data_IF_213250978349
#
_entry.id   IF_213250978349
#
_cell.length_a   1.000
_cell.length_b   1.000
_cell.length_c   1.000
_cell.angle_alpha   90.00
_cell.angle_beta   90.00
_cell.angle_gamma   90.00
#
_symmetry.space_group_name_H-M   'P 1'
#
loop_
_entity.id
_entity.type
_entity.pdbx_description
1 polymer ?
#
# COMPACT_ATOMS: atom_id res chain seq x y z
N UNK A 1 -31.60 39.42 57.90
CA UNK A 1 -30.52 40.91 58.06
C UNK A 1 -29.95 39.91 57.33
N UNK A 2 -29.51 40.55 55.98
CA UNK A 2 -28.93 41.37 54.67
C UNK A 2 -28.28 39.62 53.97
N UNK A 3 -28.92 39.62 52.71
CA UNK A 3 -29.35 40.09 51.64
C UNK A 3 -28.27 40.57 50.96
N UNK A 4 -28.61 39.91 49.47
CA UNK A 4 -27.61 40.59 48.47
C UNK A 4 -26.52 39.40 47.93
N UNK A 5 -26.17 38.85 46.66
CA UNK A 5 -27.25 39.13 45.31
C UNK A 5 -26.28 38.01 44.12
N UNK A 6 -26.55 37.00 43.48
CA UNK A 6 -27.06 36.83 42.10
C UNK A 6 -26.01 37.45 41.21
N UNK A 7 -25.88 36.54 39.52
CA UNK A 7 -25.74 37.16 38.29
C UNK A 7 -24.60 36.46 38.09
N UNK A 8 -24.21 35.02 37.39
CA UNK A 8 -24.72 35.03 36.15
C UNK A 8 -24.21 35.72 34.83
N UNK A 9 -23.99 34.67 33.93
CA UNK A 9 -23.43 34.67 33.03
C UNK A 9 -21.79 34.83 32.51
N UNK A 10 -21.08 34.21 31.32
CA UNK A 10 -21.64 33.41 30.37
C UNK A 10 -20.09 33.25 29.81
N UNK A 11 -19.98 31.61 29.03
CA UNK A 11 -18.94 31.14 28.43
C UNK A 11 -19.10 32.10 27.21
N UNK A 12 -17.66 31.94 26.64
CA UNK A 12 -17.28 32.94 25.22
C UNK A 12 -17.12 31.54 24.34
N UNK A 13 -18.00 31.54 23.24
CA UNK A 13 -18.14 30.73 22.06
C UNK A 13 -16.74 31.07 21.32
N UNK A 14 -16.68 29.87 20.33
CA UNK A 14 -15.72 29.83 19.44
C UNK A 14 -16.35 30.69 18.40
N UNK A 15 -14.87 31.78 17.91
CA UNK A 15 -14.93 32.84 17.15
C UNK A 15 -13.42 33.74 17.28
N UNK A 16 -12.81 34.10 16.78
CA UNK A 16 -11.69 35.65 16.52
C UNK A 16 -10.39 35.27 17.48
N UNK A 17 -9.20 34.68 16.68
CA UNK A 17 -8.22 35.18 17.55
C UNK A 17 -7.24 35.34 16.38
N UNK A 18 -7.25 36.49 15.62
CA UNK A 18 -6.51 37.07 13.89
C UNK A 18 -4.83 37.35 14.48
N UNK A 19 -4.42 36.88 13.47
CA UNK A 19 -2.86 37.45 13.00
C UNK A 19 -2.55 38.43 13.33
N UNK A 20 -1.22 38.78 13.78
CA UNK A 20 -0.57 40.32 13.47
C UNK A 20 0.82 39.52 13.57
N UNK A 21 1.92 39.98 12.33
CA UNK A 21 3.30 40.17 12.77
C UNK A 21 3.82 39.80 11.01
N UNK A 22 3.40 41.36 10.19
CA UNK A 22 4.16 41.19 9.29
C UNK A 22 5.42 42.23 9.57
N UNK A 23 6.61 42.08 8.67
CA UNK A 23 7.86 43.09 8.44
C UNK A 23 8.20 42.58 7.08
N UNK A 24 8.24 43.67 5.97
CA UNK A 24 8.14 43.71 4.89
C UNK A 24 9.34 45.12 4.30
N UNK A 25 10.09 44.58 3.56
CA UNK A 25 11.14 45.76 2.69
C UNK A 25 10.99 45.38 1.11
N UNK A 26 10.32 45.38 0.29
CA UNK A 26 9.94 45.86 -0.68
C UNK A 26 11.72 46.65 -1.33
N UNK A 27 12.53 46.55 -2.85
CA UNK A 27 11.99 46.25 -4.02
C UNK A 27 12.80 47.28 -4.94
N UNK A 28 12.75 46.84 -6.18
CA UNK A 28 12.90 46.89 -7.48
C UNK A 28 13.41 46.08 -8.77
N UNK A 29 12.61 45.91 -9.78
CA UNK A 29 11.98 46.19 -10.83
C UNK A 29 12.49 46.91 -11.64
N UNK A 30 12.25 46.36 -13.18
CA UNK A 30 12.36 47.01 -14.48
C UNK A 30 12.91 46.07 -15.32
N UNK A 31 11.73 45.68 -16.08
CA UNK A 31 10.77 46.10 -17.29
C UNK A 31 11.44 45.78 -18.57
N UNK A 32 11.34 44.96 -19.77
CA UNK A 32 11.03 45.45 -21.04
C UNK A 32 10.57 44.15 -21.47
N UNK A 33 9.28 44.23 -22.39
CA UNK A 33 9.03 43.17 -23.31
C UNK A 33 8.98 44.17 -24.42
N UNK A 34 8.79 43.11 -25.72
CA UNK A 34 7.38 42.35 -26.19
C UNK A 34 7.59 41.76 -26.97
N UNK A 35 6.65 40.65 -27.37
CA UNK A 35 6.09 40.04 -28.50
C UNK A 35 7.04 39.26 -29.35
N UNK A 36 6.78 37.74 -29.25
CA UNK A 36 5.94 37.13 -30.14
C UNK A 36 5.87 35.72 -30.13
N UNK A 37 4.93 34.83 -31.18
CA UNK A 37 4.21 33.79 -31.42
C UNK A 37 3.99 32.92 -30.40
N UNK A 38 2.82 32.92 -30.26
CA UNK A 38 1.66 31.98 -30.10
C UNK A 38 1.82 31.03 -30.89
N UNK A 39 2.01 29.70 -31.00
CA UNK A 39 1.75 28.24 -31.95
C UNK A 39 2.36 27.44 -31.76
N UNK A 40 2.43 26.73 -30.73
CA UNK A 40 2.17 25.09 -30.80
C UNK A 40 1.94 24.23 -29.50
N UNK A 41 0.63 23.97 -29.78
CA UNK A 41 -0.42 23.36 -28.51
C UNK A 41 -1.16 22.28 -29.61
N UNK A 42 0.17 21.10 -29.63
CA UNK A 42 -0.50 19.79 -30.38
C UNK A 42 0.44 18.85 -30.25
N UNK A 43 1.39 18.70 -29.08
CA UNK A 43 2.21 17.88 -28.81
C UNK A 43 1.31 16.18 -28.97
N UNK A 44 0.95 15.73 -29.39
CA UNK A 44 0.06 14.25 -29.54
C UNK A 44 0.60 13.49 -28.23
N UNK A 45 -0.05 13.05 -27.24
CA UNK A 45 0.46 12.25 -26.00
C UNK A 45 1.63 11.49 -26.73
N UNK A 46 2.58 11.57 -26.38
CA UNK A 46 3.90 10.53 -26.88
C UNK A 46 3.33 9.41 -26.64
N UNK A 47 3.23 8.49 -27.51
CA UNK A 47 2.93 7.31 -27.88
C UNK A 47 4.16 6.83 -26.80
N UNK A 48 3.60 5.58 -25.71
CA UNK A 48 4.29 5.58 -24.73
C UNK A 48 5.56 4.50 -25.82
N UNK A 49 6.84 4.65 -25.50
CA UNK A 49 7.94 3.96 -26.72
C UNK A 49 7.63 2.31 -26.04
N UNK A 50 6.57 1.61 -27.14
CA UNK A 50 6.71 0.52 -26.90
C UNK A 50 8.28 -0.18 -26.56
N UNK A 51 9.25 0.14 -27.15
CA UNK A 51 10.53 -0.30 -27.04
C UNK A 51 11.51 -0.38 -25.27
N UNK A 52 10.71 1.22 -25.15
CA UNK A 52 11.01 2.04 -23.89
C UNK A 52 10.55 0.89 -21.99
N UNK A 53 9.01 0.26 -22.58
CA UNK A 53 8.18 -0.10 -21.61
C UNK A 53 8.76 -1.41 -22.14
N UNK A 54 9.05 -1.87 -22.73
CA UNK A 54 9.47 -3.52 -22.75
C UNK A 54 10.75 -3.51 -21.93
N UNK A 55 11.38 -2.21 -22.37
CA UNK A 55 13.17 -2.24 -21.86
C UNK A 55 12.64 -2.37 -20.21
N UNK A 56 12.12 -0.84 -19.37
CA UNK A 56 11.54 -0.77 -18.48
C UNK A 56 10.72 -2.45 -17.82
N UNK A 57 10.02 -3.45 -18.64
CA UNK A 57 9.46 -4.43 -18.30
C UNK A 57 10.26 -5.47 -17.72
N UNK A 58 11.54 -5.56 -18.63
CA UNK A 58 12.83 -6.80 -18.71
C UNK A 58 13.90 -6.14 -17.43
N UNK A 59 13.63 -4.64 -17.45
CA UNK A 59 14.49 -4.54 -16.02
C UNK A 59 13.76 -4.50 -14.56
N UNK A 60 12.59 -3.88 -15.02
CA UNK A 60 11.83 -4.53 -13.21
C UNK A 60 11.85 -6.13 -13.36
N UNK A 61 11.10 -7.52 -13.78
CA UNK A 61 11.22 -8.69 -14.11
C UNK A 61 13.01 -9.17 -13.13
N UNK A 62 13.80 -8.53 -13.60
CA UNK A 62 15.56 -9.02 -13.37
C UNK A 62 15.44 -8.46 -12.08
N UNK A 63 15.65 -7.14 -12.22
CA UNK A 63 15.60 -6.93 -10.47
C UNK A 63 14.70 -7.37 -9.53
N UNK A 64 13.45 -7.64 -9.56
CA UNK A 64 12.88 -8.89 -8.50
C UNK A 64 13.59 -10.07 -8.38
N UNK A 65 13.85 -10.84 -9.48
CA UNK A 65 14.76 -11.75 -9.03
C UNK A 65 16.28 -11.72 -8.38
N UNK A 66 16.31 -10.90 -9.12
CA UNK A 66 17.85 -10.62 -7.82
C UNK A 66 17.40 -9.94 -6.84
N UNK A 67 16.27 -9.40 -6.28
CA UNK A 67 15.89 -9.54 -4.75
C UNK A 67 15.39 -10.25 -4.25
N UNK A 68 14.70 -11.47 -4.95
CA UNK A 68 14.40 -12.29 -4.62
C UNK A 68 15.32 -13.42 -3.80
N UNK A 69 16.50 -13.93 -5.14
CA UNK A 69 17.56 -14.25 -4.67
C UNK A 69 18.36 -13.77 -3.28
N UNK A 70 18.66 -12.57 -3.24
CA UNK A 70 19.20 -12.01 -1.95
C UNK A 70 18.54 -12.18 -0.23
N UNK A 71 17.04 -12.08 -0.57
CA UNK A 71 16.33 -12.35 0.70
C UNK A 71 16.51 -14.02 0.51
N UNK A 72 16.16 -15.19 -0.09
CA UNK A 72 16.88 -16.03 0.43
C UNK A 72 17.85 -16.35 0.62
N UNK A 73 18.64 -15.95 0.06
CA UNK A 73 20.53 -16.43 0.61
C UNK A 73 20.61 -15.63 1.96
N UNK A 74 19.98 -14.37 2.34
CA UNK A 74 19.80 -13.67 3.71
C UNK A 74 18.75 -14.55 4.60
N UNK A 75 18.58 -15.80 4.16
CA UNK A 75 17.44 -16.24 5.06
C UNK A 75 16.24 -15.80 5.59
N UNK A 76 15.96 -14.26 5.16
CA UNK A 76 14.75 -13.57 5.10
C UNK A 76 13.84 -13.97 5.55
N UNK A 77 12.96 -13.82 6.96
CA UNK A 77 11.90 -13.95 7.16
C UNK A 77 10.84 -13.75 5.75
N UNK A 78 9.90 -15.06 5.37
CA UNK A 78 9.16 -15.04 4.60
C UNK A 78 7.41 -15.39 5.27
N UNK A 79 6.75 -15.11 4.54
CA UNK A 79 5.38 -15.37 4.99
C UNK A 79 4.38 -16.03 3.99
N UNK A 80 3.50 -16.57 4.54
CA UNK A 80 2.33 -17.54 4.03
C UNK A 80 1.65 -16.71 2.92
N UNK A 81 1.09 -17.03 1.61
CA UNK A 81 0.41 -16.47 0.83
C UNK A 81 -0.69 -17.37 0.36
N UNK A 82 -1.95 -17.10 0.67
CA UNK A 82 -3.17 -17.99 0.69
C UNK A 82 -4.27 -17.11 -0.10
N UNK A 83 -4.85 -17.74 -0.48
CA UNK A 83 -6.35 -17.56 -0.98
C UNK A 83 -7.60 -17.35 0.40
N UNK A 84 -8.43 -16.64 0.47
CA UNK A 84 -9.59 -17.20 1.66
C UNK A 84 -10.62 -17.69 0.57
N UNK A 85 -11.07 -19.14 1.04
CA UNK A 85 -12.14 -19.86 0.79
C UNK A 85 -13.80 -19.55 0.96
N UNK A 86 -14.47 -18.87 1.08
CA UNK A 86 -15.78 -18.93 2.23
C UNK A 86 -16.57 -20.27 2.05
N UNK A 87 -17.27 -19.81 3.28
CA UNK A 87 -18.14 -20.92 3.68
C UNK A 87 -19.07 -21.72 2.51
N UNK A 88 -19.13 -22.35 1.94
CA UNK A 88 -19.92 -22.90 0.97
C UNK A 88 -20.70 -24.10 1.24
N UNK A 89 -22.20 -24.39 0.56
CA UNK A 89 -22.46 -25.75 0.84
C UNK A 89 -21.91 -26.57 -0.57
N UNK A 90 -21.71 -28.19 -0.44
CA UNK A 90 -21.47 -28.94 -1.44
C UNK A 90 -22.72 -29.68 -1.70
N UNK A 91 -23.05 -29.95 -3.02
CA UNK A 91 -23.98 -30.71 -3.46
C UNK A 91 -25.33 -30.43 -2.35
N UNK A 92 -25.56 -28.87 -2.71
CA UNK A 92 -26.27 -28.45 -1.23
C UNK A 92 -27.09 -28.94 -0.17
N UNK A 93 -26.46 -29.79 0.09
CA UNK A 93 -26.61 -30.60 1.38
C UNK A 93 -24.98 -30.24 2.64
N UNK A 94 -23.77 -30.55 2.44
CA UNK A 94 -23.02 -30.38 2.85
C UNK A 94 -21.99 -29.02 3.08
N UNK A 95 -22.37 -28.47 4.38
CA UNK A 95 -21.65 -27.58 4.80
C UNK A 95 -19.75 -27.25 4.43
N UNK A 96 -19.65 -26.57 3.98
CA UNK A 96 -17.99 -26.45 4.20
C UNK A 96 -17.87 -25.13 4.91
N UNK A 97 -16.71 -25.21 5.62
CA UNK A 97 -16.25 -24.18 6.61
C UNK A 97 -15.31 -23.27 5.75
N UNK A 98 -15.43 -21.80 5.80
CA UNK A 98 -14.32 -21.15 5.58
C UNK A 98 -12.84 -21.54 5.76
N UNK A 99 -11.77 -22.06 4.89
CA UNK A 99 -10.71 -22.28 4.88
C UNK A 99 -9.43 -20.84 3.95
N UNK A 100 -8.38 -21.31 4.21
CA UNK A 100 -7.46 -20.78 3.31
C UNK A 100 -6.52 -21.68 2.27
N UNK A 101 -6.55 -21.18 1.02
CA UNK A 101 -5.86 -22.50 0.48
C UNK A 101 -4.65 -21.43 0.21
N UNK A 102 -3.54 -22.55 0.57
CA UNK A 102 -2.02 -21.90 -0.04
C UNK A 102 -2.21 -21.74 -1.21
N UNK A 103 -1.04 -20.39 -1.20
CA UNK A 103 -0.69 -20.60 -2.90
C UNK A 103 0.76 -20.52 -2.75
N UNK A 104 1.40 -20.14 -1.52
CA UNK A 104 3.37 -20.24 -1.67
C UNK A 104 3.44 -19.25 -0.70
N UNK A 105 4.71 -18.68 -0.55
CA UNK A 105 5.65 -17.95 0.52
C UNK A 105 6.18 -16.90 -0.37
N UNK A 106 6.23 -15.81 0.28
CA UNK A 106 6.47 -14.19 -0.07
C UNK A 106 7.00 -13.79 1.13
N UNK A 107 7.80 -12.81 0.49
CA UNK A 107 8.10 -11.67 1.26
C UNK A 107 7.54 -10.48 1.32
N UNK A 108 7.63 -9.87 2.53
CA UNK A 108 6.55 -8.56 3.18
C UNK A 108 7.31 -7.39 2.63
N UNK A 109 7.27 -6.59 1.46
CA UNK A 109 8.13 -5.72 1.27
C UNK A 109 7.25 -4.18 1.65
N UNK A 110 6.77 -3.91 2.61
CA UNK A 110 5.33 -2.96 3.35
C UNK A 110 4.19 -3.11 2.19
N UNK A 111 4.23 -2.06 1.17
CA UNK A 111 3.09 -2.92 0.35
C UNK A 111 2.81 -3.49 -0.83
N UNK A 112 4.11 -4.33 -1.00
CA UNK A 112 4.50 -4.96 -1.79
C UNK A 112 4.84 -6.55 -1.03
N UNK A 113 4.03 -7.83 -1.82
CA UNK A 113 4.76 -9.24 -1.18
C UNK A 113 5.53 -9.49 -2.83
N UNK A 114 7.03 -10.34 -2.29
CA UNK A 114 7.26 -11.26 -3.66
C UNK A 114 7.57 -12.45 -3.18
N UNK A 115 7.32 -13.16 -4.19
CA UNK A 115 7.76 -14.41 -4.22
C UNK A 115 8.97 -14.81 -4.58
N UNK A 116 9.28 -16.13 -4.43
CA UNK A 116 10.70 -16.48 -4.91
C UNK A 116 10.71 -16.66 -6.13
N UNK A 117 9.67 -16.73 -7.20
CA UNK A 117 9.60 -16.52 -8.72
C UNK A 117 10.29 -15.09 -9.23
N UNK A 118 10.00 -14.25 -8.66
CA UNK A 118 9.91 -12.91 -9.07
C UNK A 118 8.90 -12.09 -9.21
N UNK A 119 7.82 -12.86 -9.02
CA UNK A 119 6.08 -12.13 -9.00
C UNK A 119 5.85 -11.52 -8.13
N UNK A 120 5.43 -10.20 -8.26
CA UNK A 120 4.64 -9.37 -7.27
C UNK A 120 3.31 -8.92 -6.89
N UNK A 121 3.28 -8.57 -5.96
CA UNK A 121 1.60 -8.27 -5.41
C UNK A 121 1.74 -7.18 -5.01
N UNK A 122 0.03 -6.38 -4.78
CA UNK A 122 -0.03 -5.85 -3.96
C UNK A 122 -1.41 -6.10 -2.82
N UNK A 123 -0.04 -5.68 -1.59
CA UNK A 123 -0.71 -6.35 -0.53
C UNK A 123 -2.49 -6.37 -0.41
N UNK A 124 -2.86 -7.61 0.22
CA UNK A 124 -4.20 -7.17 0.71
C UNK A 124 -4.53 -7.46 2.25
N UNK A 125 -5.10 -8.14 2.59
CA UNK A 125 -5.40 -8.56 4.32
C UNK A 125 -4.20 -9.46 4.72
N UNK A 126 -4.00 -9.12 5.94
CA UNK A 126 -3.26 -10.26 6.65
C UNK A 126 -3.90 -10.55 8.25
N UNK A 127 -3.99 -11.86 8.47
CA UNK A 127 -4.37 -12.98 9.64
C UNK A 127 -3.01 -13.44 10.45
N UNK A 128 -3.51 -14.02 11.60
CA UNK A 128 -2.19 -15.16 11.61
C UNK A 128 -3.06 -16.40 11.74
N UNK A 129 -2.47 -17.59 12.02
CA UNK A 129 -2.87 -18.65 12.33
C UNK A 129 -2.94 -19.16 13.83
N UNK A 130 -3.95 -17.90 14.39
CA UNK A 130 -3.48 -18.46 16.09
C UNK A 130 -5.17 -18.94 16.30
N UNK A 131 -5.17 -19.69 17.73
CA UNK A 131 -6.62 -20.38 17.69
C UNK A 131 -7.09 -19.41 18.38
N UNK A 132 -8.56 -19.40 17.99
CA UNK A 132 -9.45 -18.26 19.09
C UNK A 132 -9.57 -18.51 19.95
N UNK A 133 -9.49 -17.47 21.00
CA UNK A 133 -9.68 -17.50 22.39
C UNK A 133 -10.97 -17.52 22.63
N UNK A 134 -11.28 -17.08 24.43
CA UNK A 134 -12.59 -17.08 24.52
C UNK A 134 -13.71 -15.59 23.68
N UNK A 135 -14.94 -15.98 23.37
CA UNK A 135 -15.27 -15.05 22.64
C UNK A 135 -16.45 -13.65 24.29
N UNK A 136 -15.78 -12.73 23.24
CA UNK A 136 -15.72 -11.70 23.87
C UNK A 136 -16.84 -10.21 22.56
N UNK A 137 -18.05 -10.47 22.42
CA UNK A 137 -18.62 -9.40 21.48
C UNK A 137 -18.99 -7.94 21.44
N UNK A 138 -18.39 -6.95 20.58
CA UNK A 138 -18.46 -5.60 20.46
C UNK A 138 -18.62 -4.43 18.97
N UNK A 139 -18.40 -5.67 17.70
CA UNK A 139 -18.44 -5.24 16.64
C UNK A 139 -18.60 -5.94 15.52
N UNK A 140 -18.95 -5.16 14.21
CA UNK A 140 -18.93 -6.34 13.17
C UNK A 140 -17.61 -6.94 12.30
N UNK A 141 -16.70 -5.76 12.99
CA UNK A 141 -15.00 -6.06 12.28
C UNK A 141 -14.22 -6.39 13.58
N UNK A 142 -14.93 -7.10 14.85
CA UNK A 142 -14.15 -8.00 15.37
C UNK A 142 -14.94 -9.45 15.13
N UNK A 143 -16.09 -9.45 14.49
CA UNK A 143 -16.78 -10.77 14.04
C UNK A 143 -15.55 -11.60 12.62
N UNK A 144 -15.86 -10.12 11.64
CA UNK A 144 -15.24 -10.72 10.33
C UNK A 144 -13.52 -11.24 10.58
N UNK A 145 -13.20 -10.90 11.52
CA UNK A 145 -11.72 -11.43 12.37
C UNK A 145 -11.16 -12.66 12.69
N UNK A 146 -12.39 -12.63 13.70
CA UNK A 146 -12.39 -13.66 13.91
C UNK A 146 -13.26 -15.05 13.47
N UNK A 147 -13.49 -14.83 12.35
CA UNK A 147 -14.22 -15.75 10.78
C UNK A 147 -12.39 -15.95 10.10
N UNK A 148 -11.82 -15.39 9.76
CA UNK A 148 -10.76 -15.32 9.26
C UNK A 148 -9.64 -16.35 10.13
N UNK A 149 -9.58 -15.96 11.50
CA UNK A 149 -8.89 -16.75 12.48
C UNK A 149 -9.32 -18.11 12.71
N UNK A 150 -10.14 -18.24 12.37
CA UNK A 150 -11.02 -20.02 12.93
C UNK A 150 -10.73 -20.22 11.20
N UNK A 151 -10.98 -19.52 10.31
CA UNK A 151 -10.34 -20.25 8.85
C UNK A 151 -9.22 -20.42 9.03
N UNK A 152 -7.81 -19.84 9.44
CA UNK A 152 -6.94 -19.91 9.58
C UNK A 152 -6.33 -21.05 10.40
N UNK A 153 -7.20 -21.28 11.77
CA UNK A 153 -6.85 -22.21 12.61
C UNK A 153 -7.32 -23.83 11.92
N UNK A 154 -8.02 -23.88 11.02
CA UNK A 154 -8.71 -25.24 10.43
C UNK A 154 -7.30 -25.06 9.12
N UNK A 155 -6.95 -24.35 8.88
CA UNK A 155 -6.22 -24.62 7.78
C UNK A 155 -4.44 -25.07 7.97
N UNK A 156 -3.84 -25.51 7.43
CA UNK A 156 -2.41 -26.38 7.61
C UNK A 156 -1.47 -25.12 7.41
N UNK A 157 -1.68 -24.21 7.91
CA UNK A 157 -0.53 -22.88 8.51
C UNK A 157 0.13 -23.33 9.82
N UNK A 158 1.36 -22.98 10.36
CA UNK A 158 1.88 -23.27 11.50
C UNK A 158 1.23 -22.09 12.33
N UNK A 159 1.29 -22.77 13.96
CA UNK A 159 0.63 -21.91 14.76
C UNK A 159 1.64 -20.00 15.02
N UNK A 160 0.61 -19.16 14.85
CA UNK A 160 1.61 -17.93 15.04
C UNK A 160 1.54 -17.44 13.12
N UNK A 161 2.24 -18.30 12.46
CA UNK A 161 2.03 -18.01 10.86
C UNK A 161 1.32 -16.82 10.33
N UNK A 162 1.83 -15.82 9.63
CA UNK A 162 1.27 -14.64 9.18
C UNK A 162 0.64 -15.09 7.61
N UNK A 163 -0.51 -15.15 7.62
CA UNK A 163 -1.00 -15.55 6.68
C UNK A 163 -1.74 -14.13 5.37
N UNK A 164 -0.81 -13.84 4.48
CA UNK A 164 -1.16 -13.07 3.44
C UNK A 164 -2.41 -13.32 2.77
N UNK A 165 -3.59 -12.57 2.65
CA UNK A 165 -4.71 -12.78 1.44
C UNK A 165 -5.25 -11.89 0.89
N UNK A 166 -6.10 -11.84 -0.23
CA UNK A 166 -6.73 -11.08 -1.08
C UNK A 166 -5.17 -10.15 -1.69
N UNK A 167 -4.39 -10.37 -2.04
CA UNK A 167 -2.88 -10.27 -2.61
C UNK A 167 -3.34 -10.63 -3.97
N UNK A 168 -3.04 -8.42 -4.48
CA UNK A 168 -3.65 -8.38 -6.17
C UNK A 168 -2.43 -8.84 -6.71
N UNK A 169 -2.07 -9.77 -8.04
CA UNK A 169 -0.58 -9.47 -8.61
C UNK A 169 -0.77 -8.29 -8.76
N UNK A 170 0.57 -7.96 -9.52
CA UNK A 170 1.12 -6.71 -10.27
C UNK A 170 1.47 -7.68 -11.85
N UNK A 171 0.42 -8.01 -12.48
CA UNK A 171 0.96 -8.66 -14.29
C UNK A 171 1.73 -7.60 -14.71
N UNK A 172 3.22 -8.00 -14.70
CA UNK A 172 4.42 -7.85 -15.26
C UNK A 172 3.85 -8.67 -16.80
N UNK A 173 3.44 -7.78 -17.42
CA UNK A 173 3.73 -7.84 -18.83
C UNK A 173 3.00 -6.48 -19.72
N UNK A 174 3.39 -6.55 -20.83
CA UNK A 174 3.24 -5.17 -21.76
C UNK A 174 2.17 -4.36 -21.20
N UNK A 175 0.75 -5.18 -21.33
CA UNK A 175 -0.74 -4.79 -21.08
C UNK A 175 -0.87 -4.98 -19.60
N UNK A 176 -0.22 -5.28 -18.99
CA UNK A 176 -0.18 -5.08 -17.74
C UNK A 176 0.20 -3.44 -16.88
N UNK A 177 1.72 -3.34 -17.83
CA UNK A 177 2.60 -2.08 -17.11
C UNK A 177 1.57 -1.15 -18.10
N UNK A 178 0.61 -0.69 -19.21
CA UNK A 178 -0.27 -0.21 -19.58
C UNK A 178 -1.30 0.07 -18.30
N UNK A 179 -1.59 -0.89 -17.54
CA UNK A 179 -2.21 -0.43 -16.59
C UNK A 179 -2.20 0.18 -15.68
N UNK A 180 -0.52 0.42 -15.25
CA UNK A 180 -0.12 1.15 -14.16
C UNK A 180 0.40 2.48 -14.64
N UNK A 181 0.31 2.75 -16.11
CA UNK A 181 0.79 4.18 -16.03
C UNK A 181 -0.11 5.16 -15.16
N UNK A 182 0.02 6.34 -14.50
CA UNK A 182 -0.99 6.76 -13.92
C UNK A 182 -1.96 6.17 -12.88
N UNK A 183 -1.97 4.68 -12.98
CA UNK A 183 -2.94 3.85 -12.01
C UNK A 183 -3.16 4.31 -10.80
N UNK A 184 -4.34 3.74 -10.07
CA UNK A 184 -4.79 3.97 -8.81
C UNK A 184 -3.95 2.88 -7.57
N UNK A 185 -2.95 2.40 -8.36
CA UNK A 185 -1.99 0.91 -8.05
C UNK A 185 -0.93 1.39 -7.00
N UNK A 186 -0.68 0.33 -5.86
CA UNK A 186 0.64 0.64 -5.49
C UNK A 186 2.05 1.09 -6.41
N UNK A 187 2.14 0.17 -7.30
CA UNK A 187 3.24 0.33 -8.03
C UNK A 187 2.49 1.10 -9.72
N UNK A 188 3.36 2.46 -9.74
CA UNK A 188 2.72 3.75 -10.45
C UNK A 188 4.01 3.73 -12.00
N UNK A 189 3.38 3.55 -13.18
CA UNK A 189 4.31 4.33 -13.94
C UNK A 189 3.83 6.11 -14.49
N UNK A 190 5.06 6.73 -13.94
CA UNK A 190 4.83 8.23 -13.72
C UNK A 190 5.85 8.61 -13.94
N UNK A 191 5.87 9.11 -15.16
CA UNK A 191 6.87 10.44 -16.30
C UNK A 191 7.97 9.37 -16.73
N UNK A 192 7.29 7.80 -16.94
CA UNK A 192 8.53 7.60 -17.39
C UNK A 192 9.31 6.48 -16.70
N UNK A 193 8.92 6.74 -15.56
CA UNK A 193 9.55 5.86 -14.54
C UNK A 193 9.00 4.95 -13.46
N UNK A 194 9.21 4.34 -12.49
CA UNK A 194 8.59 3.03 -11.82
C UNK A 194 8.46 3.96 -10.39
N UNK A 195 7.52 4.34 -9.52
CA UNK A 195 6.90 4.60 -8.27
C UNK A 195 6.20 3.93 -7.33
N UNK A 196 6.41 4.22 -6.10
CA UNK A 196 5.33 3.85 -5.53
C UNK A 196 4.47 4.61 -4.79
N UNK A 197 3.17 3.89 -4.46
CA UNK A 197 2.54 4.75 -4.36
C UNK A 197 1.90 4.07 -2.98
N UNK A 198 2.70 4.63 -1.48
CA UNK A 198 2.44 3.52 -0.36
C UNK A 198 0.84 3.90 0.60
N UNK A 199 0.03 4.81 0.26
CA UNK A 199 -1.35 4.55 0.50
C UNK A 199 -2.02 5.06 -0.55
N UNK A 200 -3.22 4.58 -0.71
CA UNK A 200 -4.31 5.13 -2.20
C UNK A 200 -4.05 6.68 -2.04
N UNK A 201 -4.46 7.58 -0.91
CA UNK A 201 -4.46 8.93 -0.92
C UNK A 201 -2.98 9.77 -1.35
N UNK A 202 -1.91 8.96 -0.82
CA UNK A 202 -0.97 9.34 -1.24
C UNK A 202 -0.64 10.47 -2.48
N UNK A 203 -0.07 11.30 -2.58
CA UNK A 203 0.34 12.57 -3.37
C UNK A 203 1.75 12.66 -3.96
N UNK A 204 2.50 12.36 -2.86
CA UNK A 204 3.65 11.96 -3.09
C UNK A 204 3.85 10.72 -3.45
N UNK A 205 4.93 10.10 -4.54
CA UNK A 205 5.30 9.28 -5.58
C UNK A 205 7.10 9.13 -4.92
N UNK A 206 7.12 7.92 -4.58
CA UNK A 206 8.04 7.40 -4.09
C UNK A 206 9.68 6.57 -5.27
N UNK A 207 10.45 6.86 -5.88
CA UNK A 207 11.35 5.75 -6.20
C UNK A 207 11.36 4.69 -6.24
N UNK A 208 10.97 3.35 -6.96
CA UNK A 208 10.63 2.25 -6.90
C UNK A 208 11.90 1.34 -6.35
N UNK A 209 13.06 1.86 -6.55
CA UNK A 209 14.12 1.28 -6.35
C UNK A 209 14.72 1.15 -5.18
N UNK A 210 14.23 2.50 -4.62
CA UNK A 210 14.76 3.05 -3.49
C UNK A 210 14.06 2.93 -2.17
N UNK A 211 12.72 2.40 -2.29
CA UNK A 211 11.92 1.94 -1.86
C UNK A 211 12.28 0.61 -1.60
N UNK A 212 12.40 -0.45 -2.64
CA UNK A 212 12.50 -1.62 -2.41
C UNK A 212 13.95 -2.29 -1.80
N UNK A 213 15.22 -1.34 -1.72
CA UNK A 213 16.01 -1.69 -1.29
C UNK A 213 15.93 -1.51 0.39
N UNK A 214 15.51 -0.32 0.44
CA UNK A 214 14.85 0.25 1.75
C UNK A 214 13.89 -1.18 2.58
N UNK A 215 13.14 -1.45 2.04
CA UNK A 215 12.42 -2.88 2.72
C UNK A 215 13.59 -3.99 2.48
N UNK A 216 14.00 -4.48 1.71
CA UNK A 216 15.45 -5.52 1.97
C UNK A 216 15.49 -5.26 2.60
N UNK A 217 16.70 -4.42 3.03
CA UNK A 217 17.73 -3.84 3.79
C UNK A 217 17.28 -3.95 5.42
N UNK A 218 15.94 -3.75 5.54
CA UNK A 218 15.22 -3.87 6.52
C UNK A 218 14.84 -5.05 7.17
N UNK A 219 14.91 -5.78 6.13
CA UNK A 219 14.33 -7.30 6.52
C UNK A 219 15.27 -8.34 6.39
N UNK A 220 16.24 -7.87 6.19
CA UNK A 220 17.66 -8.41 6.28
C UNK A 220 18.30 -8.57 7.49
N UNK A 221 18.15 -7.32 7.87
CA UNK A 221 18.99 -6.90 9.48
C UNK A 221 18.45 -8.06 9.94
N UNK A 222 18.79 -8.19 11.33
CA UNK A 222 18.76 -9.21 12.62
C UNK A 222 17.41 -7.99 13.33
N UNK A 223 16.62 -8.55 13.62
CA UNK A 223 15.89 -7.61 14.44
C UNK A 223 16.50 -7.40 15.77
N UNK A 224 17.05 -6.70 15.91
CA UNK A 224 17.76 -6.06 17.59
C UNK A 224 19.23 -6.55 17.78
N UNK A 225 19.98 -6.01 17.35
CA UNK A 225 21.54 -5.43 17.51
C UNK A 225 21.85 -4.47 18.85
#
# INVERSE_FOLDING_TARGET
MNRDAQEQAGEPSAAEAQAVADADVAVSAEDSGPDDVATDLAGAPAAVNEDALESLLASLRERLREIASRLAEAGARDEALAEYVPPRRVAKVIPRDAVFRPLGRVWRLGVFLLDREGRLYATGTSTRAVRPGHPGYQSVSAEQRRAFRAAASRSRFEDGETINFDAREIMLTPEGLGALIDGPGPLVVHHGGLRVRWTPEAQILVRFDEYLEERVHLLTRPAGA
#
